data_IF_684397511506
#
_entry.id   IF_684397511506
#
_cell.length_a   1.000
_cell.length_b   1.000
_cell.length_c   1.000
_cell.angle_alpha   90.00
_cell.angle_beta   90.00
_cell.angle_gamma   90.00
#
_symmetry.space_group_name_H-M   'P 1'
#
loop_
_entity.id
_entity.type
_entity.pdbx_description
1 polymer ?
#
# COMPACT_ATOMS: atom_id res chain seq x y z
N UNK A 1 -9.19 -5.57 -44.24
CA UNK A 1 -8.21 -5.06 -43.16
C UNK A 1 -9.30 -4.63 -41.61
N UNK A 2 -9.77 -5.94 -41.05
CA UNK A 2 -10.60 -5.15 -39.97
C UNK A 2 -10.20 -4.02 -39.32
N UNK A 3 -10.77 -2.86 -39.12
CA UNK A 3 -9.87 -1.65 -38.35
C UNK A 3 -10.27 -2.00 -37.07
N UNK A 4 -8.82 -2.49 -36.35
CA UNK A 4 -9.04 -2.24 -35.41
C UNK A 4 -8.87 -1.77 -34.13
N UNK A 5 -10.70 -1.56 -33.54
CA UNK A 5 -11.06 -0.47 -32.37
C UNK A 5 -9.63 0.00 -31.60
N UNK A 6 -8.97 1.48 -31.62
CA UNK A 6 -7.78 1.49 -31.12
C UNK A 6 -8.06 1.71 -29.69
N UNK A 7 -9.43 1.63 -29.05
CA UNK A 7 -9.36 1.79 -27.90
C UNK A 7 -9.58 0.77 -26.79
N UNK A 8 -9.95 -0.48 -27.45
CA UNK A 8 -9.99 -1.42 -27.01
C UNK A 8 -9.23 -2.19 -26.30
N UNK A 9 -8.17 -2.19 -26.83
CA UNK A 9 -6.92 -2.59 -26.17
C UNK A 9 -6.60 -1.59 -25.01
N UNK A 10 -6.33 -0.69 -25.08
CA UNK A 10 -5.82 0.29 -24.10
C UNK A 10 -6.63 -0.07 -22.68
N UNK A 11 -8.13 0.05 -22.77
CA UNK A 11 -9.29 -0.12 -22.15
C UNK A 11 -9.25 -1.44 -21.19
N UNK A 12 -8.64 -2.65 -22.19
CA UNK A 12 -8.14 -3.27 -21.06
C UNK A 12 -6.78 -3.34 -21.02
N UNK A 13 -6.18 -3.15 -20.77
CA UNK A 13 -4.88 -2.91 -20.41
C UNK A 13 -4.64 -1.72 -18.88
N UNK A 14 -5.81 -0.56 -19.20
CA UNK A 14 -6.02 0.04 -18.26
C UNK A 14 -6.60 -0.67 -16.72
N UNK A 15 -7.83 -1.53 -17.27
CA UNK A 15 -8.04 -2.73 -16.10
C UNK A 15 -7.39 -3.34 -15.68
N UNK A 16 -6.16 -3.97 -16.23
CA UNK A 16 -5.60 -4.79 -16.26
C UNK A 16 -4.44 -4.17 -14.47
N UNK A 17 -3.81 -2.83 -15.25
CA UNK A 17 -3.15 -2.02 -14.46
C UNK A 17 -3.78 -1.44 -13.09
N UNK A 18 -4.99 -0.69 -13.36
CA UNK A 18 -5.38 -0.71 -11.99
C UNK A 18 -6.14 -1.71 -11.28
N UNK A 19 -6.49 -3.08 -11.71
CA UNK A 19 -6.48 -4.21 -10.91
C UNK A 19 -5.22 -4.72 -10.13
N UNK A 20 -4.13 -4.17 -11.18
CA UNK A 20 -3.06 -5.16 -10.31
C UNK A 20 -2.44 -4.04 -9.52
N UNK A 21 -2.36 -3.01 -9.55
CA UNK A 21 -2.25 -1.60 -9.14
C UNK A 21 -3.30 -1.65 -7.64
N UNK A 22 -4.11 -1.79 -7.43
CA UNK A 22 -5.00 -2.41 -6.26
C UNK A 22 -4.47 -3.76 -5.45
N UNK A 23 -4.56 -4.79 -6.14
CA UNK A 23 -3.84 -5.92 -5.61
C UNK A 23 -2.82 -5.39 -5.02
N UNK A 24 -2.11 -4.89 -5.82
CA UNK A 24 -0.11 -4.69 -5.06
C UNK A 24 -0.11 -3.54 -3.76
N UNK A 25 -1.27 -2.78 -4.08
CA UNK A 25 -1.06 -1.56 -2.39
C UNK A 25 -2.02 -2.54 -1.71
N UNK A 26 -2.93 -3.65 -1.61
CA UNK A 26 -3.23 -4.45 -0.95
C UNK A 26 -2.26 -5.10 -0.14
N UNK A 27 -1.43 -5.95 -0.94
CA UNK A 27 -0.49 -6.80 -0.30
C UNK A 27 0.78 -6.02 0.38
N UNK A 28 0.75 -5.20 -0.15
CA UNK A 28 1.85 -4.25 0.49
C UNK A 28 1.15 -3.92 2.27
N UNK A 29 0.22 -3.71 2.75
CA UNK A 29 0.04 -3.87 3.90
C UNK A 29 -0.05 -5.02 4.53
N UNK A 30 0.18 -6.00 3.98
CA UNK A 30 0.49 -7.79 4.88
C UNK A 30 2.11 -7.85 4.29
N UNK A 31 2.54 -7.16 4.13
CA UNK A 31 4.37 -7.94 3.61
C UNK A 31 5.11 -6.95 4.39
N UNK A 32 5.83 -7.92 5.76
CA UNK A 32 6.59 -7.13 6.72
C UNK A 32 8.25 -7.59 6.31
N UNK A 33 8.53 -8.28 5.58
CA UNK A 33 9.60 -8.79 4.76
C UNK A 33 10.56 -7.70 4.04
N UNK A 34 11.42 -7.23 4.21
CA UNK A 34 12.05 -5.85 3.72
C UNK A 34 11.94 -6.35 2.11
N UNK A 35 12.64 -7.17 1.83
CA UNK A 35 12.86 -7.67 -0.01
C UNK A 35 11.30 -7.89 -0.29
N UNK A 36 10.59 -8.30 0.52
CA UNK A 36 8.73 -8.38 -0.44
C UNK A 36 8.31 -7.17 -0.24
N UNK A 37 8.60 -6.41 0.83
CA UNK A 37 7.97 -4.78 0.79
C UNK A 37 9.09 -4.27 -0.66
N UNK A 38 9.59 -4.20 -0.38
CA UNK A 38 10.34 -3.75 -1.59
C UNK A 38 9.62 -3.91 -2.81
N UNK A 39 10.11 -5.27 -3.18
CA UNK A 39 9.37 -5.59 -4.42
C UNK A 39 7.74 -5.03 -4.87
N UNK A 40 7.52 -5.54 -4.02
CA UNK A 40 5.49 -5.16 -3.78
C UNK A 40 5.76 -3.47 -4.34
N UNK A 41 6.34 -2.62 -3.47
CA UNK A 41 6.10 -1.31 -3.78
C UNK A 41 6.92 -0.19 -4.68
N UNK A 42 7.75 -0.95 -5.31
CA UNK A 42 8.26 -0.95 -7.04
C UNK A 42 7.15 -1.25 -7.69
N UNK A 43 6.54 -2.54 -7.96
CA UNK A 43 5.46 -3.27 -8.73
C UNK A 43 4.48 -2.22 -8.71
N UNK A 44 4.18 -1.75 -7.13
CA UNK A 44 2.90 -1.06 -7.29
C UNK A 44 3.27 0.05 -8.10
N UNK A 45 4.22 0.84 -7.82
CA UNK A 45 4.47 2.02 -8.55
C UNK A 45 4.59 1.77 -9.69
N UNK A 46 4.96 0.92 -10.42
CA UNK A 46 5.44 0.64 -12.14
C UNK A 46 4.15 0.59 -12.79
N UNK A 47 2.76 -0.20 -12.02
CA UNK A 47 1.70 -0.52 -12.44
C UNK A 47 0.88 1.15 -12.17
N UNK A 48 0.98 1.86 -11.71
CA UNK A 48 0.60 2.95 -11.37
C UNK A 48 0.81 3.94 -12.08
N UNK A 49 2.23 4.17 -12.40
CA UNK A 49 2.70 5.25 -13.49
C UNK A 49 2.50 4.22 -15.02
N UNK A 50 2.18 3.11 -15.20
CA UNK A 50 1.64 2.61 -16.44
C UNK A 50 0.40 3.31 -16.67
N UNK A 51 -0.15 3.42 -15.91
CA UNK A 51 -2.06 4.27 -15.95
C UNK A 51 -1.51 5.21 -16.99
N UNK A 52 -0.85 6.25 -15.95
CA UNK A 52 -0.05 7.63 -16.89
C UNK A 52 0.21 7.51 -18.16
N UNK A 53 1.05 6.28 -18.41
CA UNK A 53 1.86 6.44 -19.57
C UNK A 53 0.47 6.09 -20.24
N UNK A 54 -0.50 5.14 -20.17
CA UNK A 54 -1.18 5.34 -21.35
C UNK A 54 -2.42 6.68 -21.30
N UNK A 55 -2.61 7.34 -20.69
CA UNK A 55 -3.23 8.98 -20.58
C UNK A 55 -3.40 9.40 -22.43
N UNK A 56 -2.42 9.43 -22.77
CA UNK A 56 -2.50 9.95 -24.10
C UNK A 56 -3.21 8.91 -24.83
N UNK A 57 -3.03 8.13 -25.03
CA UNK A 57 -4.42 6.75 -25.53
C UNK A 57 -5.57 6.97 -25.67
N UNK A 58 -5.82 6.86 -23.92
CA UNK A 58 -7.14 7.07 -23.66
C UNK A 58 -7.71 8.27 -23.88
N UNK A 59 -7.37 9.77 -23.73
CA UNK A 59 -7.52 10.86 -23.87
C UNK A 59 -8.06 10.71 -25.65
N UNK A 60 -7.58 9.91 -26.13
CA UNK A 60 -8.16 9.79 -28.20
C UNK A 60 -9.61 9.51 -28.09
N UNK A 61 -9.45 8.17 -27.17
CA UNK A 61 -10.32 7.47 -26.83
C UNK A 61 -11.55 8.13 -26.10
N UNK A 62 -11.67 9.08 -25.33
CA UNK A 62 -12.79 9.62 -24.23
C UNK A 62 -12.92 10.70 -25.26
N UNK A 63 -12.09 11.45 -26.14
CA UNK A 63 -12.63 12.83 -26.86
C UNK A 63 -13.44 12.25 -28.00
N UNK A 64 -13.67 10.84 -28.62
CA UNK A 64 -14.55 10.51 -29.41
C UNK A 64 -16.19 9.79 -28.70
N UNK A 65 -15.65 9.52 -27.03
CA UNK A 65 -16.86 9.29 -26.63
C UNK A 65 -17.41 10.27 -26.01
N UNK A 66 -17.17 11.73 -26.13
CA UNK A 66 -17.66 12.90 -25.89
C UNK A 66 -18.36 13.40 -26.63
N UNK A 67 -18.23 13.29 -28.18
CA UNK A 67 -19.28 13.67 -29.13
C UNK A 67 -20.60 12.78 -28.91
N UNK A 68 -20.69 11.77 -28.11
CA UNK A 68 -21.71 11.28 -28.23
C UNK A 68 -22.86 11.78 -26.80
N UNK A 69 -23.77 11.90 -27.36
CA UNK A 69 -24.89 12.08 -26.26
C UNK A 69 -25.25 11.26 -25.37
N UNK A 70 -24.56 11.47 -24.36
CA UNK A 70 -24.92 9.86 -23.12
C UNK A 70 -24.29 11.24 -22.10
N UNK A 71 -24.50 10.49 -20.48
CA UNK A 71 -24.16 11.13 -19.56
C UNK A 71 -23.15 10.49 -19.40
N UNK A 72 -21.74 11.69 -18.99
CA UNK A 72 -20.84 11.19 -18.31
C UNK A 72 -20.19 11.56 -17.04
N UNK A 73 -21.03 11.91 -16.28
CA UNK A 73 -20.65 12.30 -14.69
C UNK A 73 -20.03 11.20 -14.01
N UNK A 74 -20.47 10.04 -14.07
CA UNK A 74 -19.67 8.88 -12.84
C UNK A 74 -18.49 8.84 -13.90
N UNK A 75 -17.87 8.71 -15.03
CA UNK A 75 -16.79 8.68 -15.65
C UNK A 75 -15.68 9.97 -15.67
N UNK A 76 -16.29 10.77 -15.18
CA UNK A 76 -15.26 12.24 -15.05
C UNK A 76 -15.31 12.15 -13.52
N UNK A 77 -16.41 12.17 -12.69
CA UNK A 77 -15.84 11.62 -11.55
C UNK A 77 -14.83 10.21 -10.75
N UNK A 78 -14.89 9.03 -11.54
CA UNK A 78 -14.07 8.38 -11.63
C UNK A 78 -12.34 8.95 -12.06
N UNK A 79 -12.34 9.54 -13.15
CA UNK A 79 -10.94 10.00 -13.70
C UNK A 79 -11.14 11.47 -12.68
N UNK A 80 -11.15 12.12 -12.01
CA UNK A 80 -10.57 12.93 -10.77
C UNK A 80 -10.30 12.49 -9.55
N UNK A 81 -10.89 11.05 -9.01
CA UNK A 81 -11.00 10.70 -7.93
C UNK A 81 -9.45 9.88 -8.16
N UNK A 82 -9.57 8.80 -9.35
CA UNK A 82 -8.20 8.02 -9.69
C UNK A 82 -7.01 9.32 -9.94
N UNK A 83 -7.09 10.47 -10.79
CA UNK A 83 -6.46 11.49 -10.86
C UNK A 83 -5.99 12.11 -9.34
N UNK A 84 -6.64 12.12 -8.77
CA UNK A 84 -6.18 12.46 -6.62
C UNK A 84 -6.15 11.59 -6.32
N UNK A 85 -5.75 10.16 -6.17
CA UNK A 85 -4.99 8.99 -5.89
C UNK A 85 -4.14 8.85 -6.58
N UNK A 86 -3.49 8.97 -7.80
CA UNK A 86 -2.08 8.94 -8.05
C UNK A 86 -1.38 10.26 -8.16
N UNK A 87 -2.17 11.59 -7.78
CA UNK A 87 -1.13 12.42 -7.16
C UNK A 87 -0.56 12.22 -6.05
N UNK A 88 -1.83 12.27 -4.74
CA UNK A 88 -1.57 11.79 -3.88
C UNK A 88 -0.44 11.10 -3.24
N UNK A 89 -0.07 9.48 -4.56
CA UNK A 89 0.87 8.35 -4.25
C UNK A 89 2.08 8.86 -4.76
N UNK A 90 2.05 10.01 -6.17
CA UNK A 90 3.22 10.86 -6.10
C UNK A 90 3.61 11.54 -5.16
N UNK A 91 3.03 12.57 -4.46
CA UNK A 91 3.51 13.43 -3.32
C UNK A 91 3.86 12.59 -2.46
N UNK A 92 3.49 11.41 -1.87
CA UNK A 92 4.12 10.45 -0.77
C UNK A 92 5.11 9.91 -1.33
N UNK A 93 5.03 9.76 -2.36
CA UNK A 93 6.41 8.99 -2.69
C UNK A 93 7.57 9.91 -2.74
N UNK A 94 7.46 11.21 -3.49
CA UNK A 94 8.80 12.18 -3.82
C UNK A 94 8.73 13.29 -2.49
N UNK A 95 7.74 14.15 -2.07
CA UNK A 95 7.88 14.96 -1.04
C UNK A 95 7.65 14.60 0.28
N UNK A 96 7.35 13.19 0.59
CA UNK A 96 6.91 12.94 2.37
C UNK A 96 6.12 12.52 2.57
N UNK A 97 5.89 13.23 4.11
CA UNK A 97 4.64 12.74 4.38
C UNK A 97 3.79 13.39 4.85
N UNK A 98 3.64 14.42 3.88
CA UNK A 98 2.78 15.77 3.54
C UNK A 98 1.62 15.31 3.81
N UNK A 99 1.39 16.22 4.60
CA UNK A 99 -0.38 16.12 5.53
C UNK A 99 -1.07 17.73 5.41
N UNK A 100 -2.14 17.36 5.50
CA UNK A 100 -2.89 18.93 5.67
C UNK A 100 -4.07 18.39 6.57
N UNK A 101 -4.33 19.37 7.46
CA UNK A 101 -5.42 19.38 8.64
C UNK A 101 -5.38 18.12 9.06
N UNK A 102 -4.36 17.27 9.28
CA UNK A 102 -4.30 15.91 10.29
C UNK A 102 -4.60 14.60 8.68
N UNK A 103 -4.67 14.91 7.68
CA UNK A 103 -4.70 13.82 6.51
C UNK A 103 -3.91 13.55 5.67
N UNK A 104 -3.34 12.42 5.92
CA UNK A 104 -1.86 12.55 4.86
C UNK A 104 -2.26 12.47 3.53
N UNK A 105 -0.92 12.43 2.70
CA UNK A 105 -1.28 12.32 1.41
C UNK A 105 -1.12 10.83 0.80
N UNK A 106 -0.88 9.66 1.96
CA UNK A 106 -0.71 8.32 2.12
C UNK A 106 -2.47 7.75 2.15
N UNK A 107 -3.01 8.62 3.05
CA UNK A 107 -4.28 8.36 3.80
C UNK A 107 -5.64 8.68 2.44
N UNK A 108 -5.15 9.87 1.77
CA UNK A 108 -5.75 10.74 0.69
C UNK A 108 -5.86 9.68 -0.05
N UNK A 109 -4.51 9.48 -0.75
CA UNK A 109 -4.37 7.96 -1.88
C UNK A 109 -5.04 6.64 -1.89
N UNK A 110 -4.88 6.13 -0.51
CA UNK A 110 -5.83 4.90 -0.07
C UNK A 110 -7.60 5.32 -0.20
N UNK A 111 -7.96 6.21 0.59
CA UNK A 111 -8.86 6.66 0.33
C UNK A 111 -9.55 6.71 -0.93
N UNK A 112 -9.22 7.75 -1.65
CA UNK A 112 -9.45 7.63 -2.97
C UNK A 112 -8.95 6.44 -4.08
N UNK A 113 -8.35 6.03 -3.89
CA UNK A 113 -8.25 4.03 -4.58
C UNK A 113 -9.81 3.27 -4.38
N UNK A 114 -9.96 3.25 -2.89
CA UNK A 114 -10.79 2.60 -2.72
C UNK A 114 -11.92 3.36 -3.33
N UNK A 115 -12.46 4.27 -2.99
CA UNK A 115 -13.55 5.01 -3.60
C UNK A 115 -13.42 4.83 -5.58
N UNK A 116 -12.40 5.06 -6.00
CA UNK A 116 -11.98 4.88 -7.62
C UNK A 116 -12.30 2.83 -7.83
N UNK A 117 -12.01 2.41 -7.10
CA UNK A 117 -12.13 0.90 -7.24
C UNK A 117 -13.59 0.44 -7.46
N UNK A 118 -14.49 1.23 -6.21
CA UNK A 118 -16.21 1.01 -6.34
C UNK A 118 -16.53 1.69 -7.99
N UNK A 119 -16.31 2.98 -7.89
CA UNK A 119 -16.46 3.73 -9.22
C UNK A 119 -16.46 2.95 -10.56
N UNK A 120 -14.56 2.26 -10.84
CA UNK A 120 -13.99 1.21 -11.88
C UNK A 120 -15.19 0.15 -12.07
N UNK A 121 -15.84 -0.36 -11.19
CA UNK A 121 -16.71 -1.51 -11.18
C UNK A 121 -17.71 -1.34 -11.21
N UNK A 122 -18.46 -0.34 -11.07
CA UNK A 122 -19.31 0.44 -11.55
C UNK A 122 -19.65 1.31 -13.37
N UNK A 123 -18.36 1.46 -13.22
CA UNK A 123 -18.32 2.08 -15.34
C UNK A 123 -17.89 0.07 -16.03
N UNK A 124 -17.45 -0.70 -15.22
CA UNK A 124 -17.35 -1.94 -16.14
C UNK A 124 -18.38 -2.57 -16.47
N UNK A 125 -19.54 -2.85 -15.60
CA UNK A 125 -20.91 -3.40 -15.21
C UNK A 125 -21.27 -2.69 -16.58
N UNK A 126 -21.28 -1.59 -16.73
CA UNK A 126 -22.11 -0.33 -17.53
C UNK A 126 -21.48 -0.46 -18.58
N UNK A 127 -20.20 -0.91 -18.88
CA UNK A 127 -19.80 -0.37 -20.19
C UNK A 127 -18.69 -1.63 -20.38
N UNK A 128 -19.27 -3.08 -20.41
CA UNK A 128 -17.90 -3.89 -20.54
C UNK A 128 -17.40 -4.11 -22.08
N UNK A 129 -16.23 -4.26 -21.55
CA UNK A 129 -14.92 -4.39 -22.90
C UNK A 129 -14.95 -6.58 -23.03
N UNK A 130 -15.46 -7.17 -24.18
CA UNK A 130 -15.41 -8.00 -24.53
C UNK A 130 -13.52 -8.60 -24.61
N UNK A 131 -13.12 -9.51 -23.78
CA UNK A 131 -11.77 -10.23 -24.13
C UNK A 131 -11.83 -10.95 -25.13
N UNK A 132 -11.14 -10.79 -26.35
CA UNK A 132 -11.20 -12.20 -27.09
C UNK A 132 -10.16 -13.07 -27.27
N UNK A 133 -9.95 -13.93 -27.71
CA UNK A 133 -9.02 -15.10 -28.06
C UNK A 133 -7.67 -14.85 -29.28
N UNK A 134 -8.35 -14.55 -29.68
CA UNK A 134 -7.41 -13.18 -30.74
C UNK A 134 -6.50 -12.40 -29.99
N UNK A 135 -6.71 -11.98 -29.02
CA UNK A 135 -5.96 -10.99 -28.51
C UNK A 135 -4.40 -11.60 -27.82
N UNK A 136 -4.43 -12.85 -27.54
CA UNK A 136 -3.29 -13.37 -26.98
C UNK A 136 -2.39 -14.09 -28.38
N UNK A 137 -1.87 -12.91 -28.59
CA UNK A 137 -0.77 -13.08 -30.37
C UNK A 137 0.41 -12.58 -29.47
N UNK A 138 1.65 -12.77 -30.41
CA UNK A 138 3.07 -12.03 -30.18
C UNK A 138 2.87 -10.78 -30.19
N UNK A 139 2.15 -9.82 -30.88
CA UNK A 139 1.84 -8.77 -30.89
C UNK A 139 1.45 -8.15 -29.64
N UNK A 140 0.38 -8.45 -29.41
CA UNK A 140 0.07 -8.07 -27.57
C UNK A 140 1.14 -8.56 -26.94
N UNK A 141 1.72 -9.45 -26.93
CA UNK A 141 2.96 -9.63 -25.75
C UNK A 141 3.59 -8.73 -26.03
N UNK A 142 4.05 -8.53 -27.02
CA UNK A 142 5.50 -7.33 -27.38
C UNK A 142 4.53 -6.12 -27.04
N UNK A 143 3.39 -5.63 -27.35
CA UNK A 143 3.12 -4.44 -26.53
C UNK A 143 2.80 -4.59 -24.95
N UNK A 144 2.39 -5.39 -24.36
CA UNK A 144 2.13 -5.11 -23.10
C UNK A 144 3.95 -5.25 -22.62
N UNK A 145 5.10 -5.77 -23.02
CA UNK A 145 6.48 -5.80 -23.00
C UNK A 145 6.75 -4.44 -22.77
N UNK A 146 6.59 -3.46 -24.26
CA UNK A 146 6.89 -2.28 -24.39
C UNK A 146 6.20 -1.32 -23.24
N UNK A 147 4.69 -1.83 -23.14
CA UNK A 147 4.16 -0.78 -21.94
C UNK A 147 4.75 -1.05 -20.51
N UNK A 148 5.19 -1.95 -20.07
CA UNK A 148 5.83 -2.40 -18.87
C UNK A 148 7.37 -1.64 -18.87
N UNK A 149 8.04 -2.04 -20.01
CA UNK A 149 8.86 -1.42 -20.04
C UNK A 149 9.15 0.40 -19.48
N UNK A 150 7.92 0.46 -20.57
CA UNK A 150 7.94 1.97 -20.91
C UNK A 150 6.97 2.65 -18.79
N UNK A 151 6.52 1.89 -18.54
CA UNK A 151 6.27 1.86 -17.30
C UNK A 151 7.32 2.06 -16.02
N UNK A 152 8.29 0.64 -16.15
CA UNK A 152 9.37 0.72 -15.09
C UNK A 152 10.25 1.98 -15.57
N UNK A 153 10.83 2.06 -17.22
CA UNK A 153 11.44 3.69 -16.78
C UNK A 153 10.95 4.88 -16.41
N UNK A 154 9.86 4.97 -15.96
CA UNK A 154 8.87 5.92 -15.87
C UNK A 154 8.96 6.40 -14.22
N UNK A 155 9.22 5.14 -13.68
CA UNK A 155 9.19 4.47 -12.47
C UNK A 155 10.63 4.96 -12.17
N UNK A 156 11.73 4.63 -12.56
CA UNK A 156 13.41 4.74 -12.30
C UNK A 156 13.57 6.23 -12.61
N UNK A 157 13.26 6.87 -13.82
CA UNK A 157 13.05 8.62 -13.76
C UNK A 157 12.73 9.04 -12.72
N UNK A 158 11.63 8.67 -12.20
CA UNK A 158 10.69 9.33 -10.98
C UNK A 158 11.74 8.93 -9.42
N UNK A 159 12.29 8.25 -9.65
CA UNK A 159 13.15 7.28 -8.44
C UNK A 159 14.50 8.33 -8.74
N UNK A 160 14.84 8.53 -9.62
CA UNK A 160 16.11 8.85 -10.21
C UNK A 160 16.46 10.98 -10.10
N UNK A 161 14.88 11.37 -10.26
CA UNK A 161 14.49 12.74 -10.41
C UNK A 161 14.74 12.81 -8.69
N UNK A 162 14.11 12.23 -8.12
CA UNK A 162 13.42 12.56 -6.00
C UNK A 162 14.88 12.32 -5.46
N UNK A 163 15.84 11.13 -6.15
CA UNK A 163 17.23 11.36 -5.42
C UNK A 163 17.67 12.28 -5.51
N UNK A 164 18.12 12.88 -7.25
CA UNK A 164 18.57 13.75 -7.49
C UNK A 164 18.94 15.15 -7.16
N UNK A 165 17.68 15.28 -6.63
CA UNK A 165 16.57 16.29 -6.52
C UNK A 165 16.79 16.88 -4.64
N UNK A 166 17.41 15.70 -4.19
CA UNK A 166 17.70 15.41 -2.78
C UNK A 166 16.26 15.59 -1.99
N UNK A 167 15.34 15.13 -2.32
CA UNK A 167 13.45 15.09 -1.95
C UNK A 167 13.54 14.40 -1.01
N UNK A 168 12.78 14.29 -0.31
CA UNK A 168 12.41 13.73 0.80
C UNK A 168 11.96 11.78 0.68
N UNK A 169 11.60 11.58 -0.39
CA UNK A 169 10.98 10.20 -1.19
C UNK A 169 12.80 9.44 -1.28
N UNK A 170 13.03 10.24 -1.06
CA UNK A 170 14.86 9.52 -0.99
C UNK A 170 15.08 8.65 -0.05
N UNK A 171 14.68 8.90 1.42
CA UNK A 171 14.87 8.33 2.56
C UNK A 171 13.91 7.30 2.71
N UNK A 172 12.91 6.95 2.16
CA UNK A 172 11.56 5.81 2.84
C UNK A 172 12.31 4.55 2.73
N UNK A 173 11.53 3.85 4.00
CA UNK A 173 12.14 2.40 3.66
C UNK A 173 11.48 1.65 2.81
N UNK A 174 11.61 0.58 2.53
CA UNK A 174 11.01 -0.33 2.40
C UNK A 174 9.30 -1.10 1.76
N UNK A 175 8.73 -0.51 2.61
CA UNK A 175 7.11 -0.52 3.03
C UNK A 175 6.86 1.16 2.42
N UNK A 176 7.90 2.07 1.87
CA UNK A 176 7.25 3.43 1.83
C UNK A 176 6.93 4.47 3.07
N UNK A 177 7.45 3.75 4.34
CA UNK A 177 7.19 4.94 5.63
C UNK A 177 8.58 5.71 5.79
N UNK A 178 7.97 6.74 5.83
CA UNK A 178 8.70 8.01 6.58
C UNK A 178 9.62 8.29 7.82
N UNK A 179 10.27 7.97 8.51
CA UNK A 179 10.97 8.16 9.73
C UNK A 179 10.35 9.46 10.65
N UNK A 180 9.73 9.32 11.78
CA UNK A 180 9.05 9.70 13.19
C UNK A 180 9.31 9.11 14.58
N UNK A 181 9.92 10.41 15.11
CA UNK A 181 10.60 10.33 16.71
C UNK A 181 11.42 9.20 16.71
N UNK A 182 12.08 8.76 16.02
CA UNK A 182 13.17 7.35 16.70
C UNK A 182 13.96 8.54 17.77
N UNK A 183 14.09 7.43 18.98
CA UNK A 183 14.73 7.60 19.64
C UNK A 183 14.00 8.44 21.21
N UNK A 184 12.49 9.10 20.16
CA UNK A 184 11.78 10.04 21.25
C UNK A 184 10.05 9.50 21.08
N UNK A 185 10.10 8.39 22.12
CA UNK A 185 8.97 7.72 22.18
C UNK A 185 7.63 8.62 22.41
N UNK A 186 7.77 9.72 22.95
CA UNK A 186 6.48 10.92 22.59
C UNK A 186 5.98 11.43 21.80
N UNK A 187 7.26 10.94 20.81
CA UNK A 187 6.53 11.62 18.87
C UNK A 187 6.45 10.58 18.18
N UNK A 188 6.17 9.50 18.69
CA UNK A 188 5.67 8.54 17.88
C UNK A 188 4.53 8.21 17.63
N UNK A 189 3.39 8.66 16.81
CA UNK A 189 2.22 8.37 16.10
C UNK A 189 1.45 7.35 16.77
N UNK A 190 0.67 7.74 17.46
CA UNK A 190 -0.49 6.52 17.96
C UNK A 190 -0.99 6.07 16.84
N UNK A 191 -1.20 4.29 16.94
CA UNK A 191 -1.75 3.54 16.22
C UNK A 191 -2.63 2.79 16.48
N UNK A 192 -3.96 2.72 16.08
CA UNK A 192 -5.07 1.25 16.60
C UNK A 192 -5.63 1.24 15.26
N UNK A 193 -6.90 0.19 15.52
CA UNK A 193 -6.87 -0.76 14.51
C UNK A 193 -7.97 -0.01 14.70
N UNK A 194 -8.46 0.26 13.40
CA UNK A 194 -10.01 0.95 12.91
C UNK A 194 -10.72 1.75 14.25
N UNK A 195 -11.22 0.96 15.30
CA UNK A 195 -12.15 1.31 16.05
C UNK A 195 -11.85 0.88 17.47
N UNK A 196 -10.57 0.34 17.72
CA UNK A 196 -10.32 -0.24 19.07
C UNK A 196 -9.91 0.92 19.43
N UNK A 197 -10.57 0.77 20.81
CA UNK A 197 -10.04 1.34 22.23
C UNK A 197 -8.74 1.78 22.98
N UNK A 198 -8.45 2.69 23.14
CA UNK A 198 -7.30 2.84 24.39
C UNK A 198 -7.61 2.29 25.27
N UNK A 199 -6.77 0.94 25.60
CA UNK A 199 -7.29 0.58 27.20
C UNK A 199 -6.58 1.26 28.14
N UNK A 200 -7.73 1.75 29.59
CA UNK A 200 -7.13 2.54 30.55
C UNK A 200 -6.84 1.24 31.49
N UNK A 201 -5.08 1.08 31.92
CA UNK A 201 -4.83 0.07 32.18
C UNK A 201 -4.85 0.17 33.82
N UNK A 202 -4.67 -0.62 34.79
CA UNK A 202 -4.28 -0.52 35.97
C UNK A 202 -3.10 -0.95 36.85
N UNK A 203 -2.18 -1.16 36.51
CA UNK A 203 -1.43 -1.98 37.08
C UNK A 203 -1.45 -3.06 38.58
N UNK A 204 -2.64 -2.49 39.26
CA UNK A 204 -2.25 -3.44 40.77
C UNK A 204 -3.79 -4.61 40.46
N UNK A 205 -4.08 -4.39 38.98
CA UNK A 205 -5.02 -5.15 39.08
C UNK A 205 -4.51 -6.25 37.79
N UNK A 206 -3.56 -5.48 36.96
CA UNK A 206 -3.26 -5.98 35.85
C UNK A 206 -2.76 -7.60 35.67
N UNK A 207 -3.47 -8.44 35.13
CA UNK A 207 -2.60 -9.74 34.81
C UNK A 207 -2.40 -10.13 33.40
N UNK A 208 -0.96 -10.83 33.11
CA UNK A 208 -1.09 -11.65 31.81
C UNK A 208 -1.24 -12.85 32.08
N UNK A 209 -2.02 -13.65 31.33
CA UNK A 209 -2.43 -15.05 31.27
C UNK A 209 -1.72 -15.35 29.76
N UNK A 210 -0.71 -16.19 30.15
CA UNK A 210 -0.46 -17.24 28.83
C UNK A 210 -0.72 -19.08 29.07
N UNK A 211 -1.18 -19.13 28.02
CA UNK A 211 -2.18 -20.31 28.25
C UNK A 211 -0.99 -21.22 26.96
N UNK A 212 -0.21 -22.63 27.07
CA UNK A 212 -0.18 -23.58 26.54
C UNK A 212 -1.01 -24.36 26.08
N UNK A 213 -0.54 -25.06 24.81
CA UNK A 213 -1.15 -26.31 24.05
C UNK A 213 -1.02 -27.22 25.18
N UNK A 214 -0.53 -27.73 26.60
CA UNK A 214 -0.35 -28.65 26.70
C UNK A 214 -1.07 -28.70 28.00
N UNK A 215 -2.03 -27.52 28.00
CA UNK A 215 -2.80 -27.38 29.43
C UNK A 215 -2.06 -26.24 30.63
N UNK A 216 -0.66 -25.74 30.64
CA UNK A 216 -0.36 -25.10 31.59
C UNK A 216 -0.74 -24.11 31.19
N UNK A 217 -1.59 -23.26 32.43
CA UNK A 217 -1.77 -22.32 32.35
C UNK A 217 -0.62 -21.47 33.60
N UNK A 218 -0.06 -19.96 33.33
CA UNK A 218 0.35 -19.05 33.71
C UNK A 218 -0.17 -17.63 34.27
N UNK A 219 -0.08 -17.39 34.86
CA UNK A 219 -0.80 -16.07 35.45
C UNK A 219 0.13 -15.21 36.11
N UNK A 220 0.87 -13.73 35.29
CA UNK A 220 1.44 -13.22 35.54
C UNK A 220 1.59 -11.32 36.00
N UNK A 221 1.91 -11.17 37.17
CA UNK A 221 1.16 -9.78 37.72
C UNK A 221 2.15 -8.40 36.83
N UNK A 222 1.09 -7.69 37.10
CA UNK A 222 2.11 -6.40 36.16
C UNK A 222 3.70 -6.43 36.86
N UNK A 223 4.06 -6.51 37.95
CA UNK A 223 4.67 -5.78 38.93
C UNK A 223 6.25 -7.51 38.70
N UNK A 224 5.48 -8.39 38.34
CA UNK A 224 6.14 -9.99 37.96
C UNK A 224 6.77 -9.72 36.33
N UNK A 225 6.18 -9.23 35.89
CA UNK A 225 6.44 -8.96 34.50
C UNK A 225 7.67 -7.81 34.43
N UNK A 226 7.78 -6.88 34.62
CA UNK A 226 8.70 -5.51 35.37
C UNK A 226 9.84 -6.26 35.71
N UNK A 227 9.67 -6.91 37.04
CA UNK A 227 10.87 -7.55 37.32
C UNK A 227 11.50 -8.91 36.28
N UNK A 228 10.64 -9.18 35.84
CA UNK A 228 11.48 -10.20 34.58
C UNK A 228 12.07 -9.14 33.68
N UNK A 229 11.59 -8.04 33.06
CA UNK A 229 11.98 -7.15 32.52
C UNK A 229 13.81 -7.03 32.32
N UNK A 230 14.09 -8.00 31.55
CA UNK A 230 16.02 -7.72 31.71
C UNK A 230 16.34 -7.78 30.21
N UNK A 231 15.81 -7.69 29.22
CA UNK A 231 16.20 -7.82 27.82
C UNK A 231 15.57 -6.24 27.28
N UNK A 232 16.84 -5.64 26.28
CA UNK A 232 16.90 -4.47 25.78
C UNK A 232 17.04 -4.13 24.49
N UNK A 233 16.60 -4.15 23.28
CA UNK A 233 17.03 -4.00 22.24
C UNK A 233 16.59 -2.85 21.37
N UNK A 234 17.43 -2.12 20.37
CA UNK A 234 17.31 -1.54 19.64
C UNK A 234 16.42 -1.76 18.49
N UNK A 235 15.09 -2.01 18.02
CA UNK A 235 14.35 -2.31 16.66
C UNK A 235 13.69 -1.18 16.46
N UNK A 236 13.01 -1.22 15.12
CA UNK A 236 12.86 -0.28 14.35
C UNK A 236 10.97 -1.38 14.25
N UNK A 237 10.21 -0.02 14.51
CA UNK A 237 8.64 -0.37 14.32
C UNK A 237 8.58 0.37 13.08
N UNK A 238 8.08 -0.45 11.74
CA UNK A 238 7.29 0.27 10.85
C UNK A 238 6.25 -0.09 10.32
N UNK A 239 5.27 0.80 10.37
CA UNK A 239 3.78 1.20 9.97
C UNK A 239 3.61 1.27 8.57
N UNK A 240 2.95 0.33 7.92
CA UNK A 240 2.31 0.30 6.60
C UNK A 240 1.30 1.61 6.69
N UNK A 241 1.32 2.47 7.59
CA UNK A 241 0.16 3.73 7.57
C UNK A 241 1.15 4.78 7.20
N UNK A 242 2.50 4.59 6.91
CA UNK A 242 3.77 5.73 6.33
C UNK A 242 4.71 6.39 6.96
N UNK A 243 4.64 5.85 8.59
CA UNK A 243 5.79 6.41 9.31
C UNK A 243 6.66 4.65 9.75
N UNK A 244 7.64 4.95 10.35
CA UNK A 244 8.42 4.00 11.02
C UNK A 244 9.54 4.97 12.21
N UNK A 245 9.35 4.02 13.31
CA UNK A 245 10.68 5.00 14.42
C UNK A 245 11.50 3.77 15.02
N UNK A 246 12.83 3.83 14.77
CA UNK A 246 13.84 2.89 15.76
C UNK A 246 13.38 3.72 17.61
N UNK A 247 13.71 2.54 18.29
CA UNK A 247 13.30 3.03 19.48
C UNK A 247 14.25 1.62 20.32
N UNK A 248 14.42 2.10 21.60
CA UNK A 248 15.29 1.08 22.09
C UNK A 248 13.89 0.58 23.30
N UNK A 249 13.63 -0.69 23.02
CA UNK A 249 12.70 -1.46 23.96
C UNK A 249 13.15 -2.18 24.79
N UNK A 250 12.47 -2.36 26.27
CA UNK A 250 13.11 -2.81 27.16
C UNK A 250 11.70 -3.62 27.85
N UNK A 251 12.06 -5.24 27.80
CA UNK A 251 11.31 -6.33 28.16
C UNK A 251 11.05 -7.38 28.69
N UNK A 252 10.38 -8.46 28.62
CA UNK A 252 10.70 -9.78 28.83
C UNK A 252 11.04 -10.39 27.64
N UNK A 253 11.93 -11.29 27.12
CA UNK A 253 11.77 -11.96 25.99
C UNK A 253 10.66 -13.16 25.79
N UNK A 254 9.91 -13.40 24.64
CA UNK A 254 8.51 -14.28 24.58
C UNK A 254 9.42 -15.98 24.68
N UNK A 255 10.56 -15.59 24.33
CA UNK A 255 11.25 -17.59 24.37
C UNK A 255 11.17 -17.78 26.23
N UNK A 256 11.28 -16.40 27.06
CA UNK A 256 11.87 -16.81 28.69
C UNK A 256 9.97 -17.13 29.08
N UNK A 257 9.21 -16.27 28.60
CA UNK A 257 7.52 -16.07 28.97
C UNK A 257 6.77 -17.44 28.42
N UNK A 258 7.38 -18.24 27.31
CA UNK A 258 6.35 -18.59 26.78
C UNK A 258 7.17 -20.47 27.47
N UNK A 259 8.58 -20.28 27.73
CA UNK A 259 9.37 -21.59 27.97
C UNK A 259 9.58 -22.36 26.76
N UNK A 260 10.08 -23.85 27.04
CA UNK A 260 10.27 -24.81 25.40
C UNK A 260 8.85 -25.03 25.74
N UNK A 261 8.13 -25.25 24.37
CA UNK A 261 6.86 -25.66 24.31
C UNK A 261 6.91 -27.40 24.12
N UNK A 262 6.71 -27.94 24.91
CA UNK A 262 6.60 -29.45 25.10
C UNK A 262 6.41 -30.11 23.61
N UNK A 263 6.60 -31.26 23.32
CA UNK A 263 5.90 -31.69 22.14
C UNK A 263 4.41 -31.79 21.79
N UNK A 264 4.26 -31.35 20.34
CA UNK A 264 2.49 -30.83 20.50
C UNK A 264 1.89 -32.03 20.74
N UNK A 265 0.91 -32.58 21.45
CA UNK A 265 0.09 -33.58 22.07
C UNK A 265 -0.71 -34.06 20.57
N UNK A 266 -0.37 -35.03 20.15
CA UNK A 266 -1.40 -35.79 18.45
C UNK A 266 -2.39 -35.68 18.71
#
# INVERSE_FOLDING_TARGET
MVATRPGRGTNLALLVLLAGSFVTGWVAFGVGVASGARAVAVLHGVLGLGILVLTPWKSVVVRRGLRRRRRHAVAVVFTLVLALSLLAGIVHSTLGPVQVGGVSALAVHVGSAVVAVLLAVAHVVRRPQRVRVGDLNRRTALRALALGGTAALAYAALSSVTALAGLPGRRRRETGSYEVGSGDPSAVPVTQWFTDAVPVIDPTAYELRVDRPDGREQRITYAALLAMAGTTRAAVLDCTGGWWSEQTWRGVSLDVLLGPLGPLGG
#
